data_IF_572922729945
#
_entry.id   IF_572922729945
#
_cell.length_a   1.000
_cell.length_b   1.000
_cell.length_c   1.000
_cell.angle_alpha   90.00
_cell.angle_beta   90.00
_cell.angle_gamma   90.00
#
_symmetry.space_group_name_H-M   'P 1'
#
loop_
_entity.id
_entity.type
_entity.pdbx_description
1 polymer ?
#
# COMPACT_ATOMS: atom_id res chain seq x y z
N UNK A 1 8.37 -7.70 59.89
CA UNK A 1 9.17 -7.28 58.57
C UNK A 1 8.29 -6.12 58.48
N UNK A 2 8.65 -5.01 58.77
CA UNK A 2 7.63 -3.93 58.54
C UNK A 2 8.54 -2.82 58.71
N UNK A 3 9.67 -2.52 58.26
CA UNK A 3 10.95 -1.34 59.30
C UNK A 3 11.59 -1.34 57.86
N UNK A 4 11.19 -1.55 56.81
CA UNK A 4 12.26 -1.66 55.63
C UNK A 4 11.68 -0.93 54.47
N UNK A 5 10.51 -0.17 54.71
CA UNK A 5 10.09 0.19 53.21
C UNK A 5 9.76 2.00 53.83
N UNK A 6 10.22 2.66 54.65
CA UNK A 6 10.30 4.13 54.99
C UNK A 6 11.61 4.82 54.23
N UNK A 7 12.75 3.82 54.09
CA UNK A 7 13.86 3.88 54.11
C UNK A 7 14.57 4.61 52.51
N UNK A 8 13.15 3.84 51.67
CA UNK A 8 13.42 4.38 50.21
C UNK A 8 12.59 5.50 49.32
N UNK A 9 11.63 6.05 49.95
CA UNK A 9 11.16 7.13 49.50
C UNK A 9 11.90 8.22 50.35
N UNK A 10 12.92 8.20 51.03
CA UNK A 10 13.79 9.73 50.91
C UNK A 10 15.37 10.11 50.14
N UNK A 11 15.40 8.61 48.86
CA UNK A 11 16.76 8.93 48.13
C UNK A 11 16.48 9.39 46.94
N UNK A 12 15.13 10.10 46.07
CA UNK A 12 15.01 10.02 45.19
C UNK A 12 14.55 11.78 44.67
N UNK A 13 14.54 12.21 45.91
CA UNK A 13 14.40 14.06 45.47
C UNK A 13 15.72 14.92 45.58
N UNK A 14 16.98 14.86 45.79
CA UNK A 14 18.11 15.26 45.62
C UNK A 14 18.83 15.26 44.51
N UNK A 15 18.28 15.02 43.04
CA UNK A 15 19.09 15.36 42.00
C UNK A 15 18.52 16.47 40.94
N UNK A 16 18.41 17.51 41.21
CA UNK A 16 18.11 18.65 39.89
C UNK A 16 18.97 19.88 41.16
N UNK A 17 20.37 20.01 41.10
CA UNK A 17 21.03 21.28 41.11
C UNK A 17 22.44 20.65 40.91
N UNK A 18 22.85 20.74 40.02
CA UNK A 18 24.72 20.73 39.92
C UNK A 18 24.90 20.53 38.39
N UNK A 19 24.98 21.79 37.71
CA UNK A 19 26.35 22.39 37.19
C UNK A 19 26.01 23.89 37.11
N UNK A 20 26.49 24.26 38.47
CA UNK A 20 26.88 25.79 38.58
C UNK A 20 28.45 25.29 37.88
N UNK A 21 29.18 25.68 37.11
CA UNK A 21 30.39 26.14 37.02
C UNK A 21 30.45 27.87 36.85
N UNK A 22 30.46 27.97 38.49
CA UNK A 22 31.17 29.22 38.68
C UNK A 22 32.40 29.38 39.09
N UNK A 23 33.39 29.56 38.38
CA UNK A 23 34.66 29.86 38.18
C UNK A 23 34.65 31.22 38.93
N UNK A 24 34.70 31.05 40.61
CA UNK A 24 35.01 31.93 41.68
C UNK A 24 36.33 33.12 41.12
N UNK A 25 35.87 34.86 40.59
CA UNK A 25 37.05 35.27 40.58
C UNK A 25 36.42 36.45 41.43
N UNK A 26 37.69 36.10 42.60
CA UNK A 26 36.94 36.57 43.75
C UNK A 26 37.29 38.58 43.32
N UNK A 27 36.26 39.46 43.59
CA UNK A 27 36.67 40.95 43.47
C UNK A 27 37.23 41.35 44.85
N UNK A 28 38.36 41.09 44.71
CA UNK A 28 39.32 42.08 46.04
C UNK A 28 39.82 43.32 45.20
N UNK A 29 39.41 44.09 45.43
CA UNK A 29 39.66 45.51 44.94
C UNK A 29 41.16 46.28 44.42
N UNK A 30 40.96 46.56 43.34
CA UNK A 30 42.57 47.62 43.09
C UNK A 30 42.08 48.60 42.36
N UNK A 31 42.06 49.54 42.80
CA UNK A 31 42.61 50.86 42.62
C UNK A 31 43.92 51.17 41.60
N UNK A 32 44.06 52.28 40.81
CA UNK A 32 44.24 52.07 39.13
C UNK A 32 46.04 51.42 39.27
N UNK A 33 46.45 50.76 39.08
CA UNK A 33 47.88 50.94 38.15
C UNK A 33 47.65 51.20 36.67
N UNK A 34 48.57 52.70 36.34
CA UNK A 34 48.28 52.68 34.78
C UNK A 34 49.38 51.72 34.21
N UNK A 35 48.69 50.72 33.33
CA UNK A 35 50.01 50.13 32.65
C UNK A 35 49.35 49.68 31.29
N UNK A 36 49.69 50.35 29.84
CA UNK A 36 48.99 49.98 28.62
C UNK A 36 49.33 48.33 28.43
N UNK A 37 47.65 47.70 28.35
CA UNK A 37 46.95 47.09 28.15
C UNK A 37 46.77 47.19 26.25
N UNK A 38 48.34 46.67 25.49
CA UNK A 38 48.52 46.49 24.64
C UNK A 38 47.24 45.02 24.22
N UNK A 39 46.27 45.72 22.89
CA UNK A 39 45.31 44.16 22.73
C UNK A 39 43.67 44.19 22.80
N UNK A 40 43.58 45.73 22.85
CA UNK A 40 41.90 45.60 23.46
C UNK A 40 40.88 44.98 22.55
N UNK A 41 40.14 44.26 23.44
CA UNK A 41 39.31 43.27 22.56
C UNK A 41 38.05 43.93 22.56
N UNK A 42 37.88 45.47 21.93
CA UNK A 42 37.07 46.01 21.98
C UNK A 42 37.00 46.62 20.17
N UNK A 43 37.95 45.98 19.41
CA UNK A 43 37.94 46.63 18.14
C UNK A 43 36.78 45.93 17.41
N UNK A 44 36.02 45.13 17.67
CA UNK A 44 34.54 45.27 16.90
C UNK A 44 33.43 45.62 17.20
N UNK A 45 33.30 46.84 18.80
CA UNK A 45 32.37 47.20 19.37
C UNK A 45 32.90 48.83 19.55
N UNK A 46 31.96 49.75 19.42
CA UNK A 46 32.45 51.48 19.63
C UNK A 46 33.03 51.78 21.08
N UNK A 47 32.04 51.42 21.39
CA UNK A 47 32.19 51.69 23.52
C UNK A 47 32.00 50.27 24.13
N UNK A 48 32.20 50.45 25.55
CA UNK A 48 31.40 49.20 26.16
C UNK A 48 30.50 49.37 26.59
N UNK A 49 29.51 50.47 26.44
CA UNK A 49 27.85 50.48 26.27
C UNK A 49 27.52 49.67 25.38
N UNK A 50 28.24 50.02 24.22
CA UNK A 50 27.95 49.29 22.78
C UNK A 50 27.77 47.82 22.53
N UNK A 51 29.10 47.34 23.75
CA UNK A 51 29.07 45.69 23.90
C UNK A 51 27.99 45.35 24.94
N UNK A 52 28.01 45.92 25.56
CA UNK A 52 26.74 45.47 26.82
C UNK A 52 25.37 45.58 26.05
N UNK A 53 25.32 46.56 25.37
CA UNK A 53 23.93 46.71 24.63
C UNK A 53 23.68 45.66 23.54
N UNK A 54 24.52 45.19 22.70
CA UNK A 54 24.90 43.93 21.83
C UNK A 54 24.72 42.63 22.40
N UNK A 55 25.02 42.54 24.21
CA UNK A 55 25.09 41.47 24.71
C UNK A 55 23.08 41.05 25.12
N UNK A 56 23.04 42.63 25.55
CA UNK A 56 21.45 42.51 26.25
C UNK A 56 20.32 42.09 24.86
N UNK A 57 20.72 42.74 23.78
CA UNK A 57 20.45 42.46 22.39
C UNK A 57 20.35 40.78 21.99
N UNK A 58 21.17 40.17 22.39
CA UNK A 58 21.39 38.98 21.74
C UNK A 58 21.11 37.79 22.86
N UNK A 59 20.29 38.28 24.31
CA UNK A 59 20.23 37.61 24.98
C UNK A 59 18.59 37.54 24.82
N UNK A 60 18.03 38.76 24.41
CA UNK A 60 16.19 38.83 24.25
C UNK A 60 16.27 38.16 22.93
N UNK A 61 17.05 37.87 21.99
CA UNK A 61 17.21 37.39 20.79
C UNK A 61 17.05 36.02 20.64
N UNK A 62 17.65 35.09 21.98
CA UNK A 62 18.07 33.74 22.47
C UNK A 62 16.58 33.67 23.03
N UNK A 63 16.34 34.83 24.16
CA UNK A 63 14.50 34.20 24.91
C UNK A 63 13.62 34.16 23.83
N UNK A 64 13.43 35.28 22.76
CA UNK A 64 12.42 34.78 21.78
C UNK A 64 12.62 33.74 21.12
N UNK A 65 13.68 33.39 20.79
CA UNK A 65 13.82 32.23 20.26
C UNK A 65 13.21 30.77 21.01
N UNK A 66 13.97 30.59 22.48
CA UNK A 66 13.37 29.94 23.12
C UNK A 66 11.83 29.84 23.21
N UNK A 67 11.33 31.08 23.61
CA UNK A 67 9.99 31.10 23.27
C UNK A 67 9.52 30.64 22.35
N UNK A 68 9.43 30.92 21.07
CA UNK A 68 9.14 30.49 19.90
C UNK A 68 9.20 29.27 19.72
N UNK A 69 10.59 28.37 20.10
CA UNK A 69 10.95 27.20 20.04
C UNK A 69 9.98 26.01 20.85
N UNK A 70 9.50 26.62 21.99
CA UNK A 70 8.34 26.08 22.76
C UNK A 70 7.54 26.20 22.68
N UNK A 71 7.13 27.35 21.66
CA UNK A 71 5.34 27.43 21.20
C UNK A 71 5.07 26.10 20.35
N UNK A 72 6.00 26.01 18.99
CA UNK A 72 6.50 24.75 18.11
C UNK A 72 6.34 23.74 18.43
N UNK A 73 7.50 23.31 19.49
CA UNK A 73 7.43 22.34 20.27
C UNK A 73 5.97 21.99 20.65
N UNK A 74 5.64 22.83 22.09
CA UNK A 74 3.88 22.53 21.92
C UNK A 74 2.75 22.32 21.12
N UNK A 75 2.55 22.71 20.08
CA UNK A 75 2.14 22.65 18.54
C UNK A 75 1.99 21.50 18.59
N UNK A 76 3.47 20.97 18.40
CA UNK A 76 3.89 19.55 17.89
C UNK A 76 4.33 18.22 18.91
N UNK A 77 4.35 19.05 19.86
CA UNK A 77 4.21 17.78 21.37
C UNK A 77 2.79 17.98 22.33
N UNK A 78 1.60 17.66 21.11
CA UNK A 78 0.23 16.92 21.72
C UNK A 78 0.98 15.34 21.41
N UNK A 79 1.81 15.27 22.57
CA UNK A 79 2.26 13.60 23.17
C UNK A 79 1.35 12.80 22.26
N UNK A 80 0.96 12.75 20.47
CA UNK A 80 -0.35 11.73 20.13
C UNK A 80 -0.29 10.77 20.42
N UNK A 81 -0.94 10.19 21.62
CA UNK A 81 -1.26 9.00 21.85
C UNK A 81 -1.78 8.25 20.32
N UNK A 82 -1.31 6.71 20.31
CA UNK A 82 -1.73 6.19 19.38
C UNK A 82 -3.35 6.40 18.96
N UNK A 83 -3.82 6.37 18.16
CA UNK A 83 -4.91 6.99 17.24
C UNK A 83 -6.12 5.69 17.84
N UNK A 84 -5.19 4.09 17.84
CA UNK A 84 -6.24 3.40 19.47
C UNK A 84 -6.76 3.29 20.19
N UNK A 85 -5.70 4.46 21.03
CA UNK A 85 -5.46 4.27 22.55
C UNK A 85 -6.90 5.34 22.75
N UNK A 86 -6.84 6.12 21.75
CA UNK A 86 -8.02 7.28 22.42
C UNK A 86 -9.63 6.74 22.24
N UNK A 87 -10.69 6.66 23.67
CA UNK A 87 -11.93 6.27 23.22
C UNK A 87 -12.95 6.21 22.58
N UNK A 88 -12.68 7.08 21.28
CA UNK A 88 -13.42 7.21 20.41
C UNK A 88 -13.17 6.67 19.22
N UNK A 89 -12.18 5.73 19.72
CA UNK A 89 -11.51 4.76 18.23
C UNK A 89 -12.50 3.51 17.42
N UNK A 90 -13.05 3.20 18.90
CA UNK A 90 -14.35 1.63 18.42
C UNK A 90 -15.46 2.93 17.44
N UNK A 91 -15.73 3.91 17.48
CA UNK A 91 -16.82 4.58 16.86
C UNK A 91 -16.32 5.14 15.75
N UNK A 92 -14.97 5.52 15.19
CA UNK A 92 -14.24 5.65 14.29
C UNK A 92 -14.00 4.48 13.32
N UNK A 93 -13.62 3.56 14.03
CA UNK A 93 -13.48 1.87 13.36
C UNK A 93 -14.83 1.42 12.74
N UNK A 94 -15.93 1.32 13.86
CA UNK A 94 -17.56 1.13 13.04
C UNK A 94 -17.79 1.73 11.96
N UNK A 95 -17.98 3.14 12.46
CA UNK A 95 -17.60 4.04 10.80
C UNK A 95 -17.25 3.90 10.02
N UNK A 96 -16.33 3.63 9.79
CA UNK A 96 -15.06 3.20 8.69
C UNK A 96 -15.52 1.66 8.27
N UNK A 97 -16.07 0.78 8.87
CA UNK A 97 -16.25 -0.21 8.21
C UNK A 97 -18.34 -0.30 7.66
N UNK A 98 -18.86 0.46 8.62
CA UNK A 98 -20.13 0.46 8.03
C UNK A 98 -20.28 1.68 6.33
N UNK A 99 -19.00 2.37 6.52
CA UNK A 99 -18.50 3.36 5.03
C UNK A 99 -18.23 2.05 3.77
N UNK A 100 -17.32 1.47 4.59
CA UNK A 100 -16.21 0.34 3.72
C UNK A 100 -16.99 -1.09 4.16
N UNK A 101 -17.55 -1.82 2.96
CA UNK A 101 -18.25 -2.67 3.44
C UNK A 101 -17.33 -3.77 3.29
N UNK A 102 -16.04 -4.21 2.06
CA UNK A 102 -15.26 -4.98 2.41
C UNK A 102 -14.36 -5.27 3.15
N UNK A 103 -13.73 -3.65 4.06
CA UNK A 103 -13.33 -3.17 5.17
C UNK A 103 -13.26 -4.76 6.36
N UNK A 104 -14.32 -4.56 6.16
CA UNK A 104 -14.73 -6.02 7.26
C UNK A 104 -13.92 -7.36 7.16
N UNK A 105 -13.81 -7.87 5.82
CA UNK A 105 -12.65 -8.94 5.72
C UNK A 105 -11.15 -8.85 6.29
N UNK A 106 -10.75 -7.25 5.96
CA UNK A 106 -9.65 -6.90 6.03
C UNK A 106 -8.71 -6.66 8.10
N UNK A 107 -10.12 -6.20 8.35
CA UNK A 107 -10.29 -6.18 9.79
C UNK A 107 -8.51 -6.50 10.44
N UNK A 108 -8.54 -7.45 10.74
CA UNK A 108 -7.32 -8.04 11.74
C UNK A 108 -5.86 -7.89 11.10
N UNK A 109 -6.08 -8.04 9.20
CA UNK A 109 -5.02 -7.41 8.65
C UNK A 109 -4.26 -5.59 9.29
N UNK A 110 -5.82 -5.16 9.27
CA UNK A 110 -5.93 -3.46 9.46
C UNK A 110 -5.11 -3.15 10.86
N UNK A 111 -5.71 -4.01 11.42
CA UNK A 111 -5.32 -4.30 13.01
C UNK A 111 -3.19 -4.37 12.83
N UNK A 112 -2.83 -5.11 12.45
CA UNK A 112 -1.44 -6.11 12.17
C UNK A 112 -1.05 -4.36 11.84
N UNK A 113 -1.01 -4.02 11.03
CA UNK A 113 -0.52 -2.65 9.84
C UNK A 113 -0.42 -1.70 11.35
N UNK A 114 -1.40 -1.81 11.66
CA UNK A 114 -1.45 -0.45 12.95
C UNK A 114 -0.91 -0.82 14.02
N UNK A 115 -0.10 -1.97 14.32
CA UNK A 115 0.27 -2.54 15.70
C UNK A 115 2.11 -2.38 15.29
N UNK A 116 2.17 -2.51 13.95
CA UNK A 116 3.99 -2.75 13.27
C UNK A 116 4.11 -1.22 13.00
N UNK A 117 3.33 -0.47 12.44
CA UNK A 117 3.57 0.79 12.26
C UNK A 117 2.78 2.18 13.43
N UNK A 118 3.73 1.91 14.74
CA UNK A 118 3.56 2.76 15.40
C UNK A 118 2.93 4.75 14.94
N UNK A 119 4.43 4.75 14.03
CA UNK A 119 4.00 6.06 13.24
C UNK A 119 2.85 6.59 12.47
N UNK A 120 2.34 5.35 11.99
CA UNK A 120 1.19 5.54 11.27
C UNK A 120 0.02 5.54 12.30
N UNK A 121 0.09 5.11 13.29
CA UNK A 121 -0.66 5.07 14.68
C UNK A 121 -1.11 6.33 14.84
N UNK A 122 -0.35 7.31 14.82
CA UNK A 122 -0.14 8.39 15.41
C UNK A 122 -1.02 9.47 14.17
N UNK A 123 -1.24 9.22 13.20
CA UNK A 123 -1.95 10.31 12.13
C UNK A 123 -3.21 9.53 12.01
N UNK A 124 -3.92 10.90 12.12
CA UNK A 124 -5.78 10.84 11.48
C UNK A 124 -6.47 9.97 10.71
N UNK A 125 -5.35 9.84 9.77
CA UNK A 125 -5.55 9.20 8.82
C UNK A 125 -5.22 8.17 8.77
N UNK A 126 -4.80 7.25 9.46
CA UNK A 126 -4.26 5.77 10.31
C UNK A 126 -5.48 4.99 9.39
N UNK A 127 -6.26 4.96 9.65
CA UNK A 127 -7.23 4.15 9.51
C UNK A 127 -7.18 3.42 7.81
N UNK A 128 -7.09 4.85 7.40
CA UNK A 128 -7.57 4.35 5.51
C UNK A 128 -5.99 4.61 4.88
N UNK A 129 -5.05 4.55 5.59
CA UNK A 129 -3.82 4.47 5.22
C UNK A 129 -3.57 2.75 5.35
N UNK A 130 -3.29 2.76 6.95
CA UNK A 130 -3.48 0.99 6.49
C UNK A 130 -4.53 0.36 5.93
N UNK A 131 -5.93 0.74 5.57
CA UNK A 131 -6.74 -0.22 4.55
C UNK A 131 -6.26 -0.12 3.24
N UNK A 132 -5.77 1.26 2.94
CA UNK A 132 -5.02 1.14 1.59
C UNK A 132 -4.14 0.64 1.33
N UNK A 133 -3.08 0.26 1.88
CA UNK A 133 -1.89 -0.59 2.03
C UNK A 133 -2.10 -2.04 2.24
N UNK A 134 -3.09 -2.25 2.85
CA UNK A 134 -3.81 -3.70 3.20
C UNK A 134 -4.39 -4.54 1.82
N UNK A 135 -5.20 -3.25 0.96
CA UNK A 135 -5.88 -3.39 -0.19
C UNK A 135 -4.45 -3.58 -1.13
N UNK A 136 -3.67 -2.59 -1.42
CA UNK A 136 -2.31 -2.78 -2.18
C UNK A 136 -1.90 -4.22 -2.09
N UNK A 137 -1.59 -4.70 -1.10
CA UNK A 137 -1.14 -6.18 -0.65
C UNK A 137 -1.89 -7.41 -0.76
N UNK A 138 -3.52 -7.20 -0.98
CA UNK A 138 -4.18 -7.88 -1.45
C UNK A 138 -4.82 -7.54 -2.84
N UNK A 139 -4.26 -6.56 -3.34
CA UNK A 139 -4.75 -6.27 -4.81
C UNK A 139 -3.79 -7.48 -6.05
N UNK A 140 -4.88 -8.29 -6.50
CA UNK A 140 -4.64 -9.33 -7.36
C UNK A 140 -4.42 -8.79 -9.23
N UNK A 141 -3.80 -8.31 -10.03
CA UNK A 141 -3.84 -8.20 -11.17
C UNK A 141 -4.46 -8.69 -12.02
N UNK A 142 -5.07 -8.40 -13.07
CA UNK A 142 -6.44 -8.98 -13.83
C UNK A 142 -5.97 -10.33 -14.27
N UNK A 143 -4.44 -10.39 -14.67
CA UNK A 143 -3.62 -10.98 -15.25
C UNK A 143 -4.03 -12.65 -14.41
N UNK A 144 -2.84 -11.85 -13.13
CA UNK A 144 -3.11 -13.06 -11.64
C UNK A 144 -4.40 -13.89 -11.70
N UNK A 145 -5.11 -13.06 -11.54
CA UNK A 145 -6.35 -13.84 -11.53
C UNK A 145 -7.09 -14.23 -12.54
N UNK A 146 -6.54 -14.31 -13.91
CA UNK A 146 -6.88 -15.37 -14.62
C UNK A 146 -6.22 -16.24 -14.62
N UNK A 147 -4.78 -16.60 -13.87
CA UNK A 147 -4.11 -17.81 -13.73
C UNK A 147 -4.50 -18.55 -12.62
N UNK A 148 -5.26 -17.93 -11.15
CA UNK A 148 -5.61 -18.12 -10.15
C UNK A 148 -6.87 -19.57 -10.35
N UNK A 149 -6.03 -20.66 -10.02
CA UNK A 149 -7.45 -22.02 -10.05
C UNK A 149 -8.63 -21.95 -9.23
N UNK A 150 -8.55 -21.27 -7.67
CA UNK A 150 -9.38 -21.27 -7.24
C UNK A 150 -10.42 -20.38 -7.27
N UNK A 151 -10.22 -19.18 -8.11
CA UNK A 151 -11.05 -18.02 -8.64
C UNK A 151 -11.60 -18.29 -9.90
N UNK A 152 -11.11 -18.79 -11.06
CA UNK A 152 -11.46 -19.76 -12.24
C UNK A 152 -12.27 -21.02 -11.73
N UNK A 153 -12.28 -21.62 -10.88
CA UNK A 153 -13.53 -23.08 -10.25
C UNK A 153 -14.08 -22.37 -9.67
N UNK A 154 -14.41 -21.41 -9.14
CA UNK A 154 -15.24 -20.89 -7.99
C UNK A 154 -16.08 -19.71 -9.13
N UNK A 155 -15.61 -19.02 -9.91
CA UNK A 155 -16.29 -17.66 -10.73
C UNK A 155 -16.58 -18.11 -12.08
N UNK A 156 -15.40 -19.09 -12.84
CA UNK A 156 -15.55 -19.28 -14.23
C UNK A 156 -16.31 -20.87 -14.78
N UNK A 157 -15.60 -21.26 -14.27
CA UNK A 157 -16.26 -22.70 -14.96
C UNK A 157 -17.38 -23.17 -14.11
N UNK A 158 -18.05 -22.75 -12.96
CA UNK A 158 -19.29 -23.09 -12.30
C UNK A 158 -20.26 -22.21 -12.96
N UNK A 159 -19.63 -20.70 -13.94
CA UNK A 159 -20.87 -19.83 -14.04
C UNK A 159 -20.55 -20.78 -15.37
N UNK A 160 -22.23 -21.24 -15.11
CA UNK A 160 -23.48 -21.83 -16.86
C UNK A 160 -23.10 -20.98 -18.07
N UNK A 161 -23.55 -19.35 -17.56
CA UNK A 161 -23.61 -18.51 -18.98
C UNK A 161 -22.26 -18.20 -19.38
N UNK A 162 -20.70 -18.56 -18.70
CA UNK A 162 -19.15 -18.27 -19.37
C UNK A 162 -19.30 -19.80 -20.39
N UNK A 163 -19.85 -20.89 -19.71
CA UNK A 163 -19.48 -22.18 -20.49
C UNK A 163 -20.24 -22.18 -21.94
N UNK A 164 -22.05 -21.67 -21.73
CA UNK A 164 -22.54 -21.96 -22.77
C UNK A 164 -21.90 -20.68 -23.86
N UNK A 165 -21.45 -19.91 -23.80
CA UNK A 165 -20.48 -18.87 -24.21
C UNK A 165 -19.34 -18.96 -24.56
N UNK A 166 -18.52 -19.92 -24.34
CA UNK A 166 -17.52 -20.87 -25.05
C UNK A 166 -17.86 -21.64 -25.60
N UNK A 167 -19.10 -22.39 -25.52
CA UNK A 167 -19.67 -23.51 -26.64
C UNK A 167 -19.82 -22.98 -27.81
N UNK A 168 -20.73 -21.46 -27.44
CA UNK A 168 -21.15 -20.68 -28.74
C UNK A 168 -20.44 -20.68 -29.51
N UNK A 169 -19.13 -19.70 -28.40
CA UNK A 169 -17.73 -19.08 -29.96
C UNK A 169 -17.12 -20.60 -30.44
N UNK A 170 -16.99 -21.62 -29.75
CA UNK A 170 -16.24 -22.42 -30.17
C UNK A 170 -16.70 -23.35 -31.76
N UNK A 171 -18.45 -23.58 -31.62
CA UNK A 171 -19.25 -24.13 -32.55
C UNK A 171 -18.91 -23.13 -33.80
N UNK A 172 -19.10 -21.74 -33.34
CA UNK A 172 -19.12 -20.57 -34.15
C UNK A 172 -17.67 -20.66 -35.03
N UNK A 173 -16.57 -20.33 -34.02
CA UNK A 173 -15.18 -21.09 -34.86
C UNK A 173 -15.42 -22.20 -35.93
N UNK A 174 -15.85 -23.21 -35.67
CA UNK A 174 -16.00 -24.35 -36.54
C UNK A 174 -16.70 -24.45 -37.73
N UNK A 175 -17.56 -23.43 -37.22
CA UNK A 175 -19.16 -23.47 -38.21
C UNK A 175 -18.10 -22.77 -39.89
N UNK A 176 -17.41 -21.49 -39.05
CA UNK A 176 -17.01 -20.69 -40.22
C UNK A 176 -15.90 -21.09 -40.64
N UNK A 177 -14.86 -22.37 -39.88
CA UNK A 177 -13.74 -22.87 -40.81
C UNK A 177 -13.94 -23.91 -41.04
N UNK A 178 -15.61 -24.36 -41.02
CA UNK A 178 -15.86 -25.91 -41.85
C UNK A 178 -16.00 -25.02 -43.49
N UNK A 179 -14.82 -25.07 -43.93
CA UNK A 179 -14.78 -25.01 -45.55
C UNK A 179 -13.90 -26.46 -45.65
N UNK A 180 -13.91 -27.36 -44.94
CA UNK A 180 -13.52 -28.21 -45.41
C UNK A 180 -14.60 -28.23 -46.59
N UNK A 181 -14.18 -29.32 -48.07
CA UNK A 181 -15.37 -29.33 -48.85
C UNK A 181 -15.77 -30.58 -48.43
N UNK A 182 -16.73 -30.75 -48.19
CA UNK A 182 -17.78 -32.05 -47.97
C UNK A 182 -17.60 -32.70 -49.13
N UNK A 183 -17.10 -34.13 -49.20
CA UNK A 183 -17.46 -34.68 -50.54
C UNK A 183 -18.49 -34.74 -51.71
N UNK A 184 -19.37 -33.72 -50.95
CA UNK A 184 -20.68 -32.94 -51.90
C UNK A 184 -19.82 -32.19 -52.69
N UNK A 185 -19.20 -32.92 -54.44
CA UNK A 185 -19.53 -31.79 -55.60
C UNK A 185 -18.48 -31.71 -56.51
N UNK A 186 -17.22 -32.34 -56.38
CA UNK A 186 -16.29 -32.47 -57.32
C UNK A 186 -15.35 -33.66 -56.94
N UNK A 187 -15.56 -34.38 -58.10
CA UNK A 187 -14.30 -35.60 -58.72
C UNK A 187 -13.78 -36.34 -57.35
N UNK A 188 -14.45 -38.06 -57.37
CA UNK A 188 -13.31 -38.65 -56.02
C UNK A 188 -14.29 -40.19 -56.20
N UNK A 189 -15.28 -39.77 -55.71
CA UNK A 189 -16.17 -40.87 -55.31
C UNK A 189 -17.79 -41.05 -56.42
N UNK A 190 -17.02 -41.67 -57.25
CA UNK A 190 -18.26 -42.08 -58.28
C UNK A 190 -19.28 -43.11 -56.93
N UNK A 191 -20.15 -43.26 -56.60
CA UNK A 191 -20.73 -44.00 -56.21
C UNK A 191 -20.81 -45.24 -57.62
N UNK A 192 -20.55 -46.31 -57.62
CA UNK A 192 -20.98 -47.10 -58.43
C UNK A 192 -22.35 -47.61 -58.75
N UNK A 193 -23.19 -46.32 -59.48
CA UNK A 193 -24.38 -46.42 -60.05
C UNK A 193 -24.79 -48.25 -60.25
N UNK A 194 -25.21 -48.54 -59.84
CA UNK A 194 -26.55 -50.02 -60.67
C UNK A 194 -26.71 -49.90 -61.76
N UNK A 195 -26.37 -50.69 -62.81
CA UNK A 195 -26.64 -50.20 -63.98
C UNK A 195 -28.31 -50.28 -63.94
N UNK A 196 -28.91 -49.19 -64.74
CA UNK A 196 -30.21 -48.63 -64.58
C UNK A 196 -31.67 -49.71 -64.64
N UNK A 197 -30.81 -50.56 -65.95
CA UNK A 197 -31.56 -51.14 -66.43
C UNK A 197 -31.27 -52.91 -66.35
N UNK A 198 -32.20 -53.69 -65.87
CA UNK A 198 -31.48 -55.12 -65.58
C UNK A 198 -32.50 -56.07 -66.43
N UNK A 199 -32.02 -56.67 -67.59
CA UNK A 199 -32.80 -57.21 -68.62
C UNK A 199 -33.95 -57.86 -67.67
N UNK A 200 -35.09 -58.60 -68.30
CA UNK A 200 -36.05 -59.84 -67.14
C UNK A 200 -35.89 -60.99 -68.24
N UNK A 201 -35.31 -60.40 -69.25
CA UNK A 201 -35.51 -62.27 -70.46
C UNK A 201 -34.09 -62.15 -71.23
N UNK A 202 -34.03 -63.47 -71.97
CA UNK A 202 -32.66 -62.94 -72.16
C UNK A 202 -32.11 -62.66 -73.47
N UNK A 203 -33.21 -62.60 -74.45
CA UNK A 203 -33.26 -61.66 -75.58
C UNK A 203 -32.73 -60.32 -75.30
N UNK A 204 -33.50 -59.44 -74.60
CA UNK A 204 -33.32 -58.40 -73.95
C UNK A 204 -32.04 -57.90 -73.22
N UNK A 205 -31.41 -59.16 -72.65
CA UNK A 205 -29.97 -59.25 -72.04
C UNK A 205 -28.65 -59.08 -73.56
N UNK A 206 -29.04 -59.86 -74.53
CA UNK A 206 -28.71 -59.93 -75.46
C UNK A 206 -27.93 -58.68 -76.16
N UNK A 207 -29.46 -58.00 -76.60
CA UNK A 207 -29.45 -56.74 -76.90
C UNK A 207 -28.67 -55.89 -76.11
N UNK A 208 -28.98 -55.76 -74.86
CA UNK A 208 -28.18 -54.86 -74.31
C UNK A 208 -26.73 -55.05 -73.72
N UNK A 209 -26.11 -55.75 -74.43
CA UNK A 209 -24.61 -56.92 -73.99
C UNK A 209 -24.34 -56.04 -75.57
N UNK A 210 -24.92 -56.54 -76.80
CA UNK A 210 -24.42 -56.30 -78.11
C UNK A 210 -24.25 -54.33 -78.05
N UNK A 211 -24.95 -53.75 -78.01
CA UNK A 211 -24.89 -52.18 -77.72
C UNK A 211 -23.85 -51.44 -76.88
N UNK A 212 -23.31 -52.60 -75.37
CA UNK A 212 -22.52 -51.74 -74.65
C UNK A 212 -21.21 -51.97 -75.46
N UNK A 213 -21.34 -53.86 -75.71
CA UNK A 213 -19.45 -54.28 -76.37
C UNK A 213 -19.66 -54.16 -78.16
N UNK A 214 -20.39 -52.84 -78.66
CA UNK A 214 -20.21 -52.08 -79.54
C UNK A 214 -19.44 -50.61 -79.50
N UNK A 215 -19.13 -50.16 -78.66
CA UNK A 215 -18.68 -49.31 -78.05
C UNK A 215 -16.92 -49.24 -77.64
#
# INVERSE_FOLDING_TARGET
MEKNEEQLLENQNANLNAVEHSETINVENIEPSKNEFSGSSTKKFKSVEALSKAYENLEREFTKKCQKLNELMSENNTEVLPQYKKEDWLVKVSNFIAENKFAKDYTKQIADVLLEDEALAKKEDALSLAYSKVLNDNFKTKEELAEDEDFLNQFVYKNEKIKTKIIEDYLLEINNNQTVPLLSKVKGTSSVSSPKFIPKSLKEASRYAEQILKK
#
